data_IF_134109122858
#
_entry.id   IF_134109122858
#
_cell.length_a   1.000
_cell.length_b   1.000
_cell.length_c   1.000
_cell.angle_alpha   90.00
_cell.angle_beta   90.00
_cell.angle_gamma   90.00
#
_symmetry.space_group_name_H-M   'P 1'
#
loop_
_entity.id
_entity.type
_entity.pdbx_description
1 polymer ?
#
# COMPACT_ATOMS: atom_id res chain seq x y z
N UNK A 1 -11.60 21.13 -30.13
CA UNK A 1 -10.47 21.41 -28.73
C UNK A 1 -11.16 21.03 -27.27
N UNK A 2 -10.62 20.83 -26.73
CA UNK A 2 -10.91 20.80 -25.26
C UNK A 2 -10.87 19.57 -25.23
N UNK A 3 -9.99 18.18 -24.83
CA UNK A 3 -10.17 17.22 -23.65
C UNK A 3 -9.64 17.42 -22.33
N UNK A 4 -9.85 18.04 -21.31
CA UNK A 4 -9.75 18.31 -20.24
C UNK A 4 -9.45 17.07 -19.82
N UNK A 5 -8.51 16.21 -19.92
CA UNK A 5 -7.79 15.71 -18.59
C UNK A 5 -7.90 16.06 -17.41
N UNK A 6 -8.30 16.80 -17.14
CA UNK A 6 -8.06 17.96 -16.01
C UNK A 6 -9.14 17.78 -14.69
N UNK A 7 -8.67 16.33 -14.02
CA UNK A 7 -9.50 16.59 -12.69
C UNK A 7 -9.39 15.38 -12.14
N UNK A 8 -9.05 14.16 -12.53
CA UNK A 8 -8.74 13.41 -11.50
C UNK A 8 -7.63 12.93 -10.99
N UNK A 9 -7.96 13.20 -9.62
CA UNK A 9 -6.72 13.41 -8.31
C UNK A 9 -5.94 12.14 -9.02
N UNK A 10 -5.00 11.88 -9.22
CA UNK A 10 -4.33 10.70 -9.17
C UNK A 10 -4.19 9.91 -7.63
N UNK A 11 -4.58 8.58 -7.67
CA UNK A 11 -5.27 7.87 -6.33
C UNK A 11 -3.72 6.72 -6.75
N UNK A 12 -3.25 6.26 -5.59
CA UNK A 12 -2.60 4.67 -5.98
C UNK A 12 -3.73 4.34 -5.45
N UNK A 13 -3.55 2.74 -5.77
CA UNK A 13 -4.50 1.33 -5.65
C UNK A 13 -3.67 0.38 -5.33
N UNK A 14 -4.23 -0.66 -3.75
CA UNK A 14 -3.30 -1.01 -3.23
C UNK A 14 -4.95 -1.97 -3.44
N UNK A 15 -4.38 -3.98 -4.06
CA UNK A 15 -5.73 -4.94 -3.65
C UNK A 15 -5.51 -5.62 -2.16
N UNK A 16 -6.07 -6.18 -1.46
CA UNK A 16 -5.59 -7.39 -0.92
C UNK A 16 -6.09 -8.72 -1.55
N UNK A 17 -5.88 -9.84 -1.29
CA UNK A 17 -5.80 -10.76 -1.94
C UNK A 17 -7.60 -11.83 -1.83
N UNK A 18 -8.27 -10.94 -1.31
CA UNK A 18 -9.38 -11.13 -1.10
C UNK A 18 -10.61 -10.76 -2.08
N UNK A 19 -9.22 -9.66 -2.71
CA UNK A 19 -10.13 -8.68 -4.14
C UNK A 19 -10.98 -7.33 -3.50
N UNK A 20 -10.85 -6.96 -2.45
CA UNK A 20 -11.00 -5.45 -1.51
C UNK A 20 -9.62 -4.51 -2.45
N UNK A 21 -10.15 -3.23 -2.72
CA UNK A 21 -9.45 -2.56 -3.07
C UNK A 21 -9.12 -1.11 -2.38
N UNK A 22 -8.21 -0.38 -1.95
CA UNK A 22 -7.94 0.42 -1.62
C UNK A 22 -7.19 1.66 -2.47
N UNK A 23 -7.62 2.87 -1.93
CA UNK A 23 -7.24 3.94 -2.62
C UNK A 23 -6.75 4.91 -1.39
N UNK A 24 -5.23 5.79 -2.24
CA UNK A 24 -4.32 6.39 -0.89
C UNK A 24 -4.55 7.54 -2.48
N UNK A 25 -4.60 8.23 -1.27
CA UNK A 25 -3.64 10.36 -2.06
C UNK A 25 -2.19 9.92 -1.97
N UNK A 26 -1.42 10.11 -3.48
CA UNK A 26 -0.30 10.35 -3.27
C UNK A 26 0.46 11.85 -3.10
N UNK A 27 1.25 12.18 -2.06
CA UNK A 27 2.70 10.65 -2.19
C UNK A 27 2.10 9.97 -0.44
N UNK A 28 2.25 8.71 -0.64
CA UNK A 28 1.63 8.05 0.62
C UNK A 28 2.87 6.98 0.64
N UNK A 29 3.11 6.30 1.97
CA UNK A 29 4.11 5.21 1.99
C UNK A 29 3.42 4.04 2.55
N UNK A 30 4.25 3.44 2.54
CA UNK A 30 3.26 1.87 2.42
C UNK A 30 3.09 1.85 4.18
N UNK A 31 3.80 2.29 5.13
CA UNK A 31 2.67 2.24 6.66
C UNK A 31 1.42 2.89 6.71
N UNK A 32 0.76 3.76 5.28
CA UNK A 32 -0.71 4.53 5.46
C UNK A 32 -0.92 3.26 5.42
N UNK A 33 -0.97 1.99 4.86
CA UNK A 33 -1.91 1.11 5.01
C UNK A 33 -2.19 0.68 6.27
N UNK A 34 -1.22 0.53 7.51
CA UNK A 34 -1.62 0.22 8.71
C UNK A 34 -2.71 0.64 9.64
N UNK A 35 -2.96 1.87 9.27
CA UNK A 35 -4.02 2.82 9.86
C UNK A 35 -5.67 2.70 9.93
N UNK A 36 -5.71 1.59 8.74
CA UNK A 36 -6.78 1.26 8.24
C UNK A 36 -6.82 -0.70 9.09
N UNK A 37 -5.94 -0.58 9.22
CA UNK A 37 -5.69 -2.20 9.70
C UNK A 37 -5.21 -2.48 10.76
N UNK A 38 -5.72 -2.23 12.11
CA UNK A 38 -4.88 -2.33 13.55
C UNK A 38 -4.69 -3.89 13.71
N UNK A 39 -3.13 -4.21 13.96
CA UNK A 39 -2.84 -5.50 14.54
C UNK A 39 -2.01 -6.27 13.20
N UNK A 40 -2.07 -5.76 12.26
CA UNK A 40 -1.56 -6.07 10.91
C UNK A 40 0.15 -5.55 10.99
N UNK A 41 1.24 -6.16 9.79
CA UNK A 41 2.10 -5.96 10.13
C UNK A 41 2.83 -5.66 8.73
N UNK A 42 3.26 -5.08 8.15
CA UNK A 42 4.14 -4.42 7.11
C UNK A 42 5.42 -5.24 6.64
N UNK A 43 5.41 -6.08 5.22
CA UNK A 43 6.55 -6.94 4.98
C UNK A 43 6.75 -6.58 3.62
N UNK A 44 8.31 -6.74 3.67
CA UNK A 44 9.34 -6.99 2.34
C UNK A 44 8.64 -7.75 1.57
N UNK A 45 7.80 -7.72 -0.12
CA UNK A 45 7.66 -8.48 -0.76
C UNK A 45 8.86 -9.91 -1.25
N UNK A 46 10.20 -9.04 -1.67
CA UNK A 46 10.94 -9.35 -1.95
C UNK A 46 11.51 -10.45 -0.94
N UNK A 47 11.25 -10.35 0.18
CA UNK A 47 11.79 -10.85 1.69
C UNK A 47 10.80 -12.16 1.96
N UNK A 48 9.40 -11.53 1.64
CA UNK A 48 8.53 -12.58 1.97
C UNK A 48 8.57 -13.89 1.07
N UNK A 49 9.00 -13.68 -0.61
CA UNK A 49 8.70 -14.54 -1.34
C UNK A 49 10.44 -15.70 -1.14
N UNK A 50 11.33 -15.24 -0.15
CA UNK A 50 12.48 -15.95 0.22
C UNK A 50 12.19 -16.66 0.94
N UNK A 51 11.36 -16.28 2.41
CA UNK A 51 11.99 -16.74 3.73
C UNK A 51 10.34 -17.02 4.25
N UNK A 52 9.37 -16.59 3.41
CA UNK A 52 7.94 -16.86 3.94
C UNK A 52 7.54 -16.26 5.03
N UNK A 53 6.79 -16.70 6.20
CA UNK A 53 6.69 -16.32 7.07
C UNK A 53 7.81 -15.87 8.14
N UNK A 54 8.63 -16.50 7.83
CA UNK A 54 9.69 -15.62 8.65
C UNK A 54 10.75 -14.53 8.07
N UNK A 55 9.92 -13.38 7.18
CA UNK A 55 10.20 -12.14 7.01
C UNK A 55 10.14 -11.23 8.03
N UNK A 56 10.86 -10.19 8.05
CA UNK A 56 11.07 -9.25 9.33
C UNK A 56 10.18 -8.16 8.87
N UNK A 57 8.96 -7.62 9.99
CA UNK A 57 8.27 -6.53 9.64
C UNK A 57 8.89 -5.44 9.76
N UNK A 58 8.48 -4.64 8.49
CA UNK A 58 9.26 -3.38 8.23
C UNK A 58 8.31 -2.10 9.71
N UNK A 59 9.65 -1.72 10.09
CA UNK A 59 9.38 -0.54 10.82
C UNK A 59 7.85 -0.29 10.48
N UNK A 60 6.86 0.56 11.67
CA UNK A 60 5.67 1.37 11.19
C UNK A 60 5.96 2.45 10.72
N UNK A 61 6.66 3.39 11.21
CA UNK A 61 7.56 4.79 10.77
C UNK A 61 8.11 4.54 10.01
N UNK A 62 9.03 3.27 9.21
CA UNK A 62 10.12 3.56 8.14
C UNK A 62 9.50 4.38 6.95
N UNK A 63 9.89 5.69 6.92
CA UNK A 63 9.93 6.30 5.43
C UNK A 63 9.36 5.84 4.06
#
# INVERSE_FOLDING_TARGET
>A
MGNAIAGRKRTARVMTVDGATYKYRPPAVAGAALRDHPGYQLLESEEVRRLGMRARPLDADAP
#
